data_IF_933876084965
#
_entry.id   IF_933876084965
#
_cell.length_a   1.000
_cell.length_b   1.000
_cell.length_c   1.000
_cell.angle_alpha   90.00
_cell.angle_beta   90.00
_cell.angle_gamma   90.00
#
_symmetry.space_group_name_H-M   'P 1'
#
loop_
_entity.id
_entity.type
_entity.pdbx_description
1 polymer ?
#
# COMPACT_ATOMS: atom_id res chain seq x y z
N UNK A 1 -10.88 -22.18 -5.94
CA UNK A 1 -12.21 -21.17 -5.75
C UNK A 1 -13.18 -21.17 -6.76
N UNK A 2 -14.13 -21.33 -6.11
CA UNK A 2 -15.76 -21.41 -7.11
C UNK A 2 -15.88 -20.30 -6.74
N UNK A 3 -15.94 -19.18 -7.53
CA UNK A 3 -16.13 -17.57 -7.66
C UNK A 3 -17.37 -17.58 -7.10
N UNK A 4 -18.54 -18.02 -7.28
CA UNK A 4 -19.94 -18.35 -7.17
C UNK A 4 -20.51 -18.72 -5.50
N UNK A 5 -19.54 -19.55 -5.20
CA UNK A 5 -19.86 -20.43 -4.11
C UNK A 5 -18.99 -19.68 -2.83
N UNK A 6 -17.84 -18.95 -3.52
CA UNK A 6 -17.01 -18.51 -2.19
C UNK A 6 -17.57 -16.93 -2.09
N UNK A 7 -18.17 -16.61 -2.93
CA UNK A 7 -19.32 -15.79 -2.17
C UNK A 7 -20.26 -15.62 -0.96
N UNK A 8 -19.68 -15.46 0.24
CA UNK A 8 -21.07 -15.41 1.26
C UNK A 8 -20.60 -14.08 1.82
N UNK A 9 -22.27 -13.55 2.61
CA UNK A 9 -21.91 -12.34 3.37
C UNK A 9 -21.28 -12.19 4.26
N UNK A 10 -20.25 -13.38 5.07
CA UNK A 10 -18.96 -13.08 5.97
C UNK A 10 -18.09 -12.54 5.19
N UNK A 11 -17.91 -13.06 3.72
CA UNK A 11 -16.54 -12.83 3.12
C UNK A 11 -16.53 -11.27 2.42
N UNK A 12 -17.98 -11.42 2.25
CA UNK A 12 -18.38 -9.52 1.66
C UNK A 12 -18.08 -8.65 2.42
N UNK A 13 -18.93 -8.70 4.05
CA UNK A 13 -18.64 -8.31 4.73
C UNK A 13 -17.27 -7.18 5.53
N UNK A 14 -16.16 -8.47 5.57
CA UNK A 14 -14.97 -8.89 6.18
C UNK A 14 -14.07 -7.96 5.29
N UNK A 15 -14.50 -8.02 3.83
CA UNK A 15 -13.46 -7.48 2.64
C UNK A 15 -14.35 -5.42 2.93
N UNK A 16 -15.40 -5.44 2.90
CA UNK A 16 -15.91 -3.97 3.44
C UNK A 16 -15.65 -3.30 4.23
N UNK A 17 -15.38 -3.98 5.94
CA UNK A 17 -14.75 -3.71 6.49
C UNK A 17 -13.46 -3.19 6.92
N UNK A 18 -12.47 -3.90 5.85
CA UNK A 18 -11.62 -3.90 5.73
C UNK A 18 -10.97 -2.96 4.76
N UNK A 19 -11.85 -2.75 3.80
CA UNK A 19 -11.63 -1.53 3.08
C UNK A 19 -11.79 -0.02 3.89
N UNK A 20 -12.81 -0.45 4.63
CA UNK A 20 -13.45 1.55 4.91
C UNK A 20 -12.14 1.83 6.44
N UNK A 21 -12.17 0.22 6.89
CA UNK A 21 -10.83 0.76 8.09
C UNK A 21 -10.02 1.48 7.14
N UNK A 22 -8.86 0.70 5.99
CA UNK A 22 -7.83 0.75 5.72
C UNK A 22 -8.43 2.53 5.23
N UNK A 23 -9.09 2.51 4.36
CA UNK A 23 -9.14 4.05 3.92
C UNK A 23 -9.25 5.11 5.02
N UNK A 24 -10.22 5.18 6.13
CA UNK A 24 -10.43 6.01 7.06
C UNK A 24 -9.22 5.95 8.32
N UNK A 25 -8.55 5.46 8.06
CA UNK A 25 -6.79 5.34 8.78
C UNK A 25 -6.18 6.34 8.45
N UNK A 26 -5.86 6.54 6.73
CA UNK A 26 -4.55 6.49 6.37
C UNK A 26 -4.62 7.37 4.89
N UNK A 27 -5.79 7.29 4.72
CA UNK A 27 -6.38 8.32 3.37
C UNK A 27 -5.49 9.83 3.29
N UNK A 28 -6.00 10.31 4.35
CA UNK A 28 -5.45 11.71 4.79
C UNK A 28 -3.94 12.13 4.69
N UNK A 29 -3.25 11.07 4.65
CA UNK A 29 -1.65 11.34 4.54
C UNK A 29 -1.17 11.72 2.76
N UNK A 30 -2.46 10.58 1.92
CA UNK A 30 -1.95 10.41 0.65
C UNK A 30 -2.60 12.17 0.37
N UNK A 31 -3.35 12.06 1.18
CA UNK A 31 -4.19 13.72 0.65
C UNK A 31 -3.04 15.18 1.14
N UNK A 32 -2.38 14.78 1.88
CA UNK A 32 -1.60 15.85 2.41
C UNK A 32 -0.15 15.80 1.24
N UNK A 33 0.28 14.57 1.05
CA UNK A 33 1.49 14.38 -0.10
C UNK A 33 1.09 14.86 -0.88
N UNK A 34 -0.12 14.56 -1.91
CA UNK A 34 -0.45 15.45 -3.45
C UNK A 34 -0.81 16.95 -3.02
N UNK A 35 -0.64 17.63 -1.84
CA UNK A 35 -1.03 18.55 -1.49
C UNK A 35 0.23 19.69 -1.45
N UNK A 36 1.34 18.79 -0.89
CA UNK A 36 2.69 18.68 -0.59
C UNK A 36 3.25 19.06 -2.07
N UNK A 37 2.75 18.60 -2.94
CA UNK A 37 3.58 18.87 -4.77
C UNK A 37 2.44 19.84 -5.37
N UNK A 38 1.50 20.24 -4.72
CA UNK A 38 0.17 21.64 -5.63
C UNK A 38 -0.67 21.27 -6.39
N UNK A 39 -0.92 19.75 -5.92
CA UNK A 39 -1.79 19.52 -7.05
C UNK A 39 -3.12 20.10 -6.91
N UNK A 40 -3.48 20.72 -8.06
CA UNK A 40 -5.21 20.56 -7.78
C UNK A 40 -6.14 19.47 -6.98
N UNK A 41 -7.22 20.27 -7.12
CA UNK A 41 -8.97 19.21 -6.52
C UNK A 41 -8.65 18.02 -7.64
N UNK A 42 -8.74 18.43 -8.69
CA UNK A 42 -8.75 17.20 -9.71
C UNK A 42 -7.65 16.21 -10.06
N UNK A 43 -6.58 16.60 -9.76
CA UNK A 43 -5.65 15.56 -9.81
C UNK A 43 -5.47 14.76 -8.39
N UNK A 44 -5.74 15.61 -7.46
CA UNK A 44 -6.04 15.00 -6.20
C UNK A 44 -7.21 13.62 -6.41
N UNK A 45 -8.35 13.72 -6.66
CA UNK A 45 -9.20 12.89 -7.24
C UNK A 45 -8.56 11.75 -8.35
N UNK A 46 -8.29 12.35 -8.94
CA UNK A 46 -7.42 11.33 -10.50
C UNK A 46 -6.48 10.29 -9.32
N UNK A 47 -5.29 10.67 -8.47
CA UNK A 47 -4.89 9.71 -7.99
C UNK A 47 -5.60 8.65 -6.78
N UNK A 48 -6.55 9.60 -6.32
CA UNK A 48 -7.59 8.92 -5.14
C UNK A 48 -7.77 7.89 -6.05
N UNK A 49 -9.05 7.46 -7.20
CA UNK A 49 -8.86 6.49 -7.86
C UNK A 49 -7.93 5.82 -8.86
N UNK A 50 -6.57 5.87 -9.71
CA UNK A 50 -5.91 5.06 -9.18
C UNK A 50 -5.30 4.78 -8.35
N UNK A 51 -5.33 4.44 -7.11
CA UNK A 51 -5.05 4.03 -5.66
C UNK A 51 -6.16 3.03 -5.37
N UNK A 52 -7.30 3.05 -5.20
CA UNK A 52 -8.20 2.75 -5.42
C UNK A 52 -8.53 1.18 -6.58
N UNK A 53 -8.28 1.52 -7.73
CA UNK A 53 -8.31 0.69 -8.64
C UNK A 53 -6.93 -0.17 -8.92
N UNK A 54 -5.48 0.64 -8.65
CA UNK A 54 -4.46 -0.33 -7.83
C UNK A 54 -4.32 -0.73 -7.44
N UNK A 55 -5.07 -0.52 -6.45
CA UNK A 55 -4.73 -1.23 -5.26
C UNK A 55 -6.18 -2.85 -5.13
N UNK A 56 -7.20 -2.70 -5.99
CA UNK A 56 -8.64 -3.57 -6.23
C UNK A 56 -7.75 -4.14 -7.28
N UNK A 57 -7.32 -4.31 -8.01
CA UNK A 57 -6.99 -5.06 -9.10
C UNK A 57 -5.42 -5.85 -8.54
N UNK A 58 -4.86 -5.45 -7.81
CA UNK A 58 -3.82 -5.81 -7.38
C UNK A 58 -3.95 -6.47 -6.33
N UNK A 59 -5.07 -6.57 -5.51
CA UNK A 59 -5.63 -7.60 -4.59
C UNK A 59 -6.36 -8.66 -5.05
N UNK A 60 -7.35 -8.23 -5.94
CA UNK A 60 -8.08 -9.24 -6.59
C UNK A 60 -7.47 -10.04 -8.23
N UNK A 61 -6.53 -9.81 -8.96
CA UNK A 61 -5.91 -10.23 -9.66
C UNK A 61 -5.09 -12.04 -9.24
N UNK A 62 -4.11 -11.75 -8.01
CA UNK A 62 -3.60 -12.62 -7.52
C UNK A 62 -4.32 -13.34 -6.46
N UNK A 63 -5.46 -12.59 -5.91
CA UNK A 63 -6.14 -13.45 -5.14
C UNK A 63 -6.92 -14.28 -5.94
N UNK A 64 -7.46 -14.86 -7.13
CA UNK A 64 -7.89 -15.15 -8.08
C UNK A 64 -7.00 -16.03 -8.85
N UNK A 65 -5.82 -15.45 -9.03
CA UNK A 65 -4.89 -16.38 -9.59
C UNK A 65 -4.40 -17.36 -8.90
N UNK A 66 -3.67 -16.98 -7.85
CA UNK A 66 -3.18 -17.72 -6.92
C UNK A 66 -3.99 -18.84 -6.06
N UNK A 67 -5.04 -18.59 -6.46
CA UNK A 67 -6.38 -19.09 -5.33
C UNK A 67 -6.24 -18.95 -3.65
N UNK A 68 -5.43 -17.49 -2.90
CA UNK A 68 -5.37 -18.01 -1.89
C UNK A 68 -6.10 -16.15 -1.51
N UNK A 69 -6.17 -16.11 0.04
CA UNK A 69 -6.75 -14.11 0.24
C UNK A 69 -5.76 -13.47 0.09
N UNK A 70 -5.47 -12.71 -0.86
CA UNK A 70 -3.93 -11.98 -1.15
C UNK A 70 -4.75 -10.28 -0.92
N UNK A 71 -4.33 -9.74 -0.06
CA UNK A 71 -4.73 -8.34 0.65
C UNK A 71 -3.16 -7.37 0.23
N UNK A 72 -3.47 -6.45 -0.64
CA UNK A 72 -2.36 -5.71 -0.89
C UNK A 72 -2.93 -4.16 -1.10
N UNK A 73 -2.48 -3.64 0.23
CA UNK A 73 -2.11 -2.03 0.88
C UNK A 73 -1.42 -1.17 -0.16
N UNK A 74 -1.74 0.01 0.28
CA UNK A 74 -0.25 1.21 -0.04
C UNK A 74 0.28 1.07 1.10
N UNK A 75 1.52 1.93 0.83
CA UNK A 75 3.05 1.96 2.23
C UNK A 75 2.22 3.62 2.56
N UNK A 76 1.81 3.10 4.09
CA UNK A 76 1.50 4.51 4.96
C UNK A 76 3.18 4.83 5.01
N UNK A 77 4.30 4.75 5.51
CA UNK A 77 5.26 5.11 5.62
C UNK A 77 5.84 5.77 4.08
N UNK A 78 5.88 5.51 3.27
CA UNK A 78 5.94 5.66 1.79
C UNK A 78 5.35 7.33 1.27
N UNK A 79 3.72 7.16 1.88
CA UNK A 79 2.73 8.01 1.69
C UNK A 79 3.37 9.67 2.70
N UNK A 80 4.15 9.13 3.97
CA UNK A 80 4.67 10.23 4.89
C UNK A 80 5.93 10.18 4.22
N UNK A 81 6.26 9.73 3.79
CA UNK A 81 8.08 10.46 2.84
C UNK A 81 7.75 11.53 1.84
N UNK A 82 6.49 11.17 0.76
CA UNK A 82 5.84 12.10 -0.29
C UNK A 82 5.49 12.83 0.24
N UNK A 83 4.81 13.31 1.52
CA UNK A 83 4.28 14.55 2.10
C UNK A 83 5.44 15.83 2.82
N UNK A 84 6.60 15.16 2.89
CA UNK A 84 7.26 15.53 3.30
C UNK A 84 8.74 16.02 1.97
N UNK A 85 8.84 15.63 1.10
CA UNK A 85 9.53 14.97 -0.23
C UNK A 85 9.15 16.56 -1.18
N UNK A 86 7.88 17.33 -0.80
CA UNK A 86 7.03 17.98 -1.39
C UNK A 86 7.76 19.25 -1.69
N UNK A 87 8.65 19.50 -1.12
CA UNK A 87 9.50 20.48 -1.14
C UNK A 87 10.81 20.88 -1.54
N UNK A 88 10.93 21.14 -3.28
CA UNK A 88 11.47 21.21 -4.43
C UNK A 88 11.76 20.65 -5.80
N UNK A 89 10.74 19.55 -5.39
CA UNK A 89 10.34 19.23 -6.57
C UNK A 89 9.20 19.28 -7.12
N UNK A 90 9.00 19.21 -8.52
CA UNK A 90 7.81 19.29 -8.89
C UNK A 90 6.53 17.59 -9.38
N UNK A 91 5.37 18.04 -9.41
CA UNK A 91 4.56 16.74 -9.37
C UNK A 91 5.07 15.45 -10.55
N UNK A 92 5.49 16.22 -11.65
CA UNK A 92 5.77 14.95 -12.89
C UNK A 92 7.92 14.11 -11.99
N UNK A 93 8.01 15.09 -11.52
CA UNK A 93 9.63 14.61 -11.08
C UNK A 93 8.97 13.56 -10.08
N UNK A 94 8.04 13.77 -9.27
CA UNK A 94 7.03 12.68 -7.91
C UNK A 94 6.92 11.94 -8.74
N UNK A 95 5.87 11.61 -9.78
CA UNK A 95 5.42 10.59 -10.48
C UNK A 95 6.57 9.76 -10.76
N UNK A 96 7.20 10.53 -11.79
CA UNK A 96 8.80 9.86 -12.16
C UNK A 96 9.58 8.33 -11.30
N UNK A 97 10.24 9.09 -10.27
CA UNK A 97 10.15 8.91 -9.38
C UNK A 97 9.53 7.82 -8.56
N UNK A 98 8.41 7.70 -8.57
CA UNK A 98 7.21 6.57 -7.88
C UNK A 98 7.50 5.41 -8.95
N UNK A 99 7.56 5.74 -10.86
CA UNK A 99 7.70 4.50 -11.48
C UNK A 99 8.91 3.51 -11.74
N UNK A 100 9.93 4.92 -11.61
CA UNK A 100 11.10 3.80 -10.98
C UNK A 100 11.33 2.97 -9.66
N UNK A 101 10.88 3.74 -8.74
CA UNK A 101 10.54 2.90 -7.10
C UNK A 101 9.63 1.68 -7.55
N UNK A 102 8.40 1.73 -8.43
CA UNK A 102 7.93 0.74 -8.76
C UNK A 102 8.14 -0.48 -9.42
N UNK A 103 8.93 -0.02 -10.29
CA UNK A 103 9.95 -1.13 -10.90
C UNK A 103 10.76 -1.37 -10.77
N UNK A 104 11.58 -0.50 -9.60
CA UNK A 104 12.82 -1.19 -8.86
C UNK A 104 12.63 -2.10 -7.91
N UNK A 105 11.00 -1.97 -6.91
CA UNK A 105 10.39 -2.86 -6.40
C UNK A 105 9.80 -4.39 -7.25
N UNK A 106 9.23 -3.94 -8.12
CA UNK A 106 8.94 -5.16 -8.90
C UNK A 106 10.20 -6.35 -9.25
N UNK A 107 11.08 -5.75 -9.84
CA UNK A 107 12.17 -6.35 -9.91
C UNK A 107 12.71 -7.28 -8.61
N UNK A 108 12.65 -6.45 -7.50
CA UNK A 108 13.44 -6.87 -6.44
C UNK A 108 12.28 -8.23 -5.92
N UNK A 109 11.06 -8.21 -5.91
CA UNK A 109 10.02 -8.98 -5.86
C UNK A 109 10.52 -10.31 -6.76
N UNK A 110 10.07 -9.92 -8.06
CA UNK A 110 10.24 -11.00 -8.91
C UNK A 110 12.08 -11.91 -9.34
N UNK A 111 12.79 -11.11 -8.60
CA UNK A 111 13.96 -12.04 -8.21
C UNK A 111 14.03 -12.63 -7.15
N UNK A 112 13.07 -12.65 -5.86
CA UNK A 112 13.40 -13.13 -5.04
C UNK A 112 14.53 -12.41 -3.96
N UNK A 113 15.14 -11.63 -4.29
CA UNK A 113 16.02 -10.75 -3.73
C UNK A 113 15.61 -10.79 -2.46
N UNK A 114 14.92 -9.48 -2.04
CA UNK A 114 13.83 -9.38 -1.17
C UNK A 114 13.56 -10.43 0.25
N UNK A 115 13.54 -11.37 -0.56
CA UNK A 115 12.93 -12.60 0.47
C UNK A 115 14.92 -13.19 1.17
N UNK A 116 15.48 -13.32 0.13
CA UNK A 116 17.02 -13.41 0.58
C UNK A 116 17.76 -13.19 1.57
N UNK A 117 17.55 -11.30 1.49
CA UNK A 117 18.11 -10.64 2.47
C UNK A 117 16.87 -10.51 3.59
N UNK A 118 15.81 -11.07 3.45
CA UNK A 118 14.87 -10.85 4.49
C UNK A 118 15.35 -12.29 5.71
N UNK A 119 15.80 -13.20 4.91
CA UNK A 119 15.90 -14.59 5.62
C UNK A 119 17.35 -14.40 6.33
N UNK A 120 18.41 -13.63 6.42
CA UNK A 120 19.01 -13.09 7.18
C UNK A 120 18.34 -12.49 8.65
N UNK A 121 17.69 -11.65 8.52
CA UNK A 121 17.40 -11.24 9.48
C UNK A 121 17.14 -11.92 10.68
N UNK A 122 17.68 -11.92 11.65
CA UNK A 122 16.76 -12.93 13.30
C UNK A 122 15.61 -12.31 13.66
N UNK A 123 15.15 -13.00 13.78
CA UNK A 123 13.42 -13.16 14.71
C UNK A 123 13.26 -12.70 15.43
N UNK A 124 14.55 -12.57 16.53
CA UNK A 124 14.41 -11.43 17.40
C UNK A 124 14.36 -9.95 16.96
N UNK A 125 14.95 -9.47 15.95
CA UNK A 125 14.77 -8.11 15.89
C UNK A 125 13.87 -7.87 14.90
N UNK A 126 13.01 -8.71 14.50
CA UNK A 126 11.95 -8.35 13.71
C UNK A 126 10.34 -8.80 14.81
N UNK A 127 11.14 -9.29 15.97
CA UNK A 127 9.75 -9.15 16.89
C UNK A 127 9.84 -7.82 17.63
N UNK A 128 10.78 -7.18 18.05
CA UNK A 128 11.52 -6.36 18.45
C UNK A 128 10.83 -4.80 17.95
N UNK A 129 11.29 -4.79 16.54
CA UNK A 129 10.37 -4.28 15.56
C UNK A 129 8.70 -3.88 15.53
N UNK A 130 8.09 -5.09 15.35
CA UNK A 130 6.87 -5.52 15.46
C UNK A 130 6.86 -5.05 17.52
N UNK A 131 7.09 -5.18 18.16
CA UNK A 131 6.95 -5.02 20.03
C UNK A 131 7.01 -3.10 19.82
N UNK A 132 8.26 -2.51 19.22
CA UNK A 132 8.39 -1.37 18.89
C UNK A 132 6.98 -0.19 18.53
N UNK A 133 6.47 -1.12 17.19
CA UNK A 133 5.60 0.01 16.77
C UNK A 133 4.32 -0.14 17.14
N UNK A 134 3.95 -1.25 18.29
CA UNK A 134 3.13 -1.49 18.95
C UNK A 134 3.05 -0.97 19.94
N UNK A 135 3.96 -1.22 20.75
CA UNK A 135 4.20 -0.29 22.33
C UNK A 135 3.78 1.43 22.31
N UNK A 136 3.71 1.60 21.29
CA UNK A 136 3.01 3.02 21.02
C UNK A 136 1.57 3.38 21.01
N UNK A 137 0.87 1.90 20.49
CA UNK A 137 -0.38 2.03 20.07
C UNK A 137 -1.37 1.30 21.97
N UNK A 138 -0.36 0.36 22.35
CA UNK A 138 -0.44 0.12 23.80
C UNK A 138 -0.20 1.16 25.41
N UNK A 139 0.26 2.12 25.03
CA UNK A 139 1.08 2.93 26.00
C UNK A 139 -0.03 4.72 25.40
#
# INVERSE_FOLDING_TARGET
>A
MRFFKDLSLSAFTAGFVAVLVGFTSSVAIVFQAAQAFGATPEVIASWMWALGLGMGLTTLVPSLWLRKPVMIAWSTPGAAVLATAGAGHSLGEAVGAFMVCALLITVAGATGWFERVMNRIPMAIASALLAGVLARFGL
#
